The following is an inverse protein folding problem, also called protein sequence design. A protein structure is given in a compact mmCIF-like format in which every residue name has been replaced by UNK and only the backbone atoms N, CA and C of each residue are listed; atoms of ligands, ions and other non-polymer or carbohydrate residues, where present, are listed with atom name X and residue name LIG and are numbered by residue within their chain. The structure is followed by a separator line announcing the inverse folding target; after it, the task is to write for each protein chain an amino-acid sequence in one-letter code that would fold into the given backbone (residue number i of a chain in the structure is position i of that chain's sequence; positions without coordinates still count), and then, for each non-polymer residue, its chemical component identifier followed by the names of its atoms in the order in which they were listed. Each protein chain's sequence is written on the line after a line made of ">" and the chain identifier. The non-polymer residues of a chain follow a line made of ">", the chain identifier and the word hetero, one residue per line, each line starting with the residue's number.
data_IF_116894011148
#
_entry.id   IF_116894011148
#
_cell.length_a   1.000
_cell.length_b   1.000
_cell.length_c   1.000
_cell.angle_alpha   90.00
_cell.angle_beta   90.00
_cell.angle_gamma   90.00
#
_symmetry.space_group_name_H-M   'P 1'
#
loop_
_entity.id
_entity.type
_entity.pdbx_description
1 polymer ?
#
# COMPACT_ATOMS: atom_id res chain seq x y z
N UNK A 1 -33.30 26.41 -14.75
CA UNK A 1 -33.17 25.41 -13.75
C UNK A 1 -31.91 24.54 -14.13
N UNK A 2 -32.34 23.62 -14.96
CA UNK A 2 -31.48 22.39 -15.67
C UNK A 2 -30.15 22.83 -15.95
N UNK A 3 -29.74 23.96 -16.71
CA UNK A 3 -28.43 24.83 -17.44
C UNK A 3 -27.79 25.09 -16.42
N UNK A 4 -28.41 25.58 -14.67
CA UNK A 4 -27.75 26.01 -14.32
C UNK A 4 -26.62 25.18 -13.28
N UNK A 5 -27.44 23.58 -13.14
CA UNK A 5 -26.94 22.65 -12.51
C UNK A 5 -25.72 21.63 -13.29
N UNK A 6 -25.94 22.30 -14.72
CA UNK A 6 -24.97 21.61 -15.78
C UNK A 6 -23.91 22.65 -15.80
N UNK A 7 -24.12 23.97 -15.70
CA UNK A 7 -22.75 24.84 -15.39
C UNK A 7 -21.99 24.82 -14.00
N UNK A 8 -23.06 25.16 -13.25
CA UNK A 8 -22.41 24.97 -11.90
C UNK A 8 -21.51 23.45 -11.40
N UNK A 9 -22.19 22.40 -12.01
CA UNK A 9 -21.38 21.04 -12.07
C UNK A 9 -20.22 21.04 -12.26
N UNK A 10 -20.48 21.28 -14.28
CA UNK A 10 -19.15 21.82 -14.83
C UNK A 10 -17.96 22.68 -14.23
N UNK A 11 -18.23 23.50 -14.22
CA UNK A 11 -17.27 24.75 -12.96
C UNK A 11 -16.89 24.28 -11.82
N UNK A 12 -17.49 23.34 -10.89
CA UNK A 12 -17.25 22.78 -9.81
C UNK A 12 -16.00 21.88 -10.33
N UNK A 13 -16.33 20.72 -11.09
CA UNK A 13 -15.67 20.06 -12.04
C UNK A 13 -14.39 20.28 -12.66
N UNK A 14 -14.49 21.48 -13.00
CA UNK A 14 -12.74 21.81 -13.52
C UNK A 14 -12.48 22.86 -12.16
N UNK A 15 -13.20 23.59 -11.45
CA UNK A 15 -12.00 24.39 -10.54
C UNK A 15 -11.44 22.95 -9.02
N UNK A 16 -12.28 21.92 -9.44
CA UNK A 16 -11.51 20.73 -8.97
C UNK A 16 -10.35 19.81 -9.27
N UNK A 17 -10.90 20.23 -10.69
CA UNK A 17 -9.85 19.51 -11.61
C UNK A 17 -8.14 20.31 -11.42
N UNK A 18 -8.46 22.00 -11.86
CA UNK A 18 -7.78 23.06 -12.14
C UNK A 18 -6.59 22.93 -10.23
N UNK A 19 -7.32 22.57 -9.17
CA UNK A 19 -6.85 22.52 -7.87
C UNK A 19 -5.83 21.26 -7.67
N UNK A 20 -6.34 20.21 -8.15
CA UNK A 20 -5.88 18.53 -8.12
C UNK A 20 -4.57 18.66 -9.01
N UNK A 21 -4.62 19.40 -10.26
CA UNK A 21 -3.40 19.83 -11.32
C UNK A 21 -2.42 20.63 -10.49
N UNK A 22 -2.95 21.29 -9.58
CA UNK A 22 -1.83 22.58 -9.05
C UNK A 22 -1.41 21.59 -8.41
N UNK A 23 -1.64 20.83 -7.12
CA UNK A 23 -1.11 19.92 -6.40
C UNK A 23 0.22 19.26 -6.97
N UNK A 24 -0.39 18.80 -8.21
CA UNK A 24 0.14 17.63 -8.53
C UNK A 24 1.04 17.94 -8.98
N UNK A 25 1.53 19.35 -10.12
CA UNK A 25 2.31 19.99 -10.66
C UNK A 25 3.26 20.52 -9.65
N UNK A 26 2.91 21.05 -8.00
CA UNK A 26 3.91 21.30 -7.10
C UNK A 26 4.50 20.03 -6.57
N UNK A 27 4.18 18.65 -6.39
CA UNK A 27 4.86 17.48 -6.19
C UNK A 27 6.00 17.00 -7.42
N UNK A 28 5.63 17.28 -8.53
CA UNK A 28 6.33 17.15 -9.56
C UNK A 28 7.80 17.48 -9.55
N UNK A 29 7.38 19.29 -9.53
CA UNK A 29 8.77 20.12 -9.49
C UNK A 29 9.49 20.21 -8.12
N UNK A 30 8.70 20.49 -7.44
CA UNK A 30 9.65 20.00 -5.96
C UNK A 30 10.32 18.71 -5.55
N UNK A 31 9.34 17.46 -6.13
CA UNK A 31 9.84 16.14 -6.68
C UNK A 31 11.03 16.31 -6.97
N UNK A 32 11.28 16.74 -7.86
CA UNK A 32 12.77 17.28 -9.10
C UNK A 32 13.72 18.13 -8.28
N UNK A 33 13.60 19.05 -8.14
CA UNK A 33 14.19 19.90 -7.69
C UNK A 33 14.89 19.05 -6.34
N UNK A 34 14.23 18.45 -5.07
CA UNK A 34 14.83 17.87 -4.06
C UNK A 34 15.27 16.98 -4.54
N UNK A 35 14.95 15.96 -5.69
CA UNK A 35 15.96 14.94 -6.09
C UNK A 35 17.17 14.70 -5.54
N UNK A 36 18.26 15.21 -6.22
CA UNK A 36 19.54 15.37 -5.81
C UNK A 36 19.51 14.96 -4.25
N UNK A 37 18.76 16.07 -3.48
CA UNK A 37 19.42 15.95 -1.70
C UNK A 37 18.76 15.09 -1.35
N UNK A 38 17.32 14.09 -1.74
CA UNK A 38 17.20 12.84 -1.49
C UNK A 38 17.74 11.50 -1.73
N UNK A 39 18.62 11.75 -2.94
CA UNK A 39 19.24 10.67 -3.47
C UNK A 39 20.60 10.56 -2.49
N UNK A 40 20.99 12.25 -2.31
CA UNK A 40 22.56 12.02 -1.23
C UNK A 40 22.33 11.88 -0.16
N UNK A 41 21.12 11.84 0.90
CA UNK A 41 20.83 12.40 2.47
C UNK A 41 21.61 10.42 2.56
N UNK A 42 21.08 9.21 2.00
CA UNK A 42 22.00 8.14 2.94
C UNK A 42 22.88 7.70 2.45
N UNK A 43 23.46 8.80 1.67
CA UNK A 43 24.59 7.88 0.88
C UNK A 43 25.73 7.45 1.92
N UNK A 44 26.12 8.60 2.83
CA UNK A 44 27.27 7.69 3.78
C UNK A 44 26.89 6.76 4.68
N UNK A 45 25.81 6.11 4.36
CA UNK A 45 25.37 4.74 5.52
C UNK A 45 25.44 3.69 4.11
N UNK A 46 26.48 2.57 5.26
CA UNK A 46 26.11 1.57 4.28
C UNK A 46 25.25 0.51 3.56
N UNK A 47 25.44 -0.05 2.53
CA UNK A 47 24.45 -0.60 1.82
C UNK A 47 23.83 -1.39 2.34
N UNK A 48 24.48 -2.55 2.78
CA UNK A 48 24.03 -3.72 3.69
C UNK A 48 22.88 -3.19 4.65
N UNK A 49 23.20 -2.16 5.56
CA UNK A 49 22.20 -1.65 6.65
C UNK A 49 21.30 -0.70 5.80
N UNK A 50 21.34 -0.40 4.75
CA UNK A 50 20.62 0.38 3.80
C UNK A 50 18.91 -0.57 3.80
N UNK A 51 19.31 -1.73 3.01
CA UNK A 51 18.51 -2.80 2.87
C UNK A 51 17.96 -3.63 3.95
N UNK A 52 18.67 -3.66 4.82
CA UNK A 52 18.21 -3.85 5.82
C UNK A 52 17.08 -2.74 6.86
N UNK A 53 17.73 -1.92 7.05
CA UNK A 53 16.68 -0.83 7.43
C UNK A 53 14.89 -1.04 6.22
N UNK A 54 15.67 -0.63 5.43
CA UNK A 54 14.45 -0.75 4.30
C UNK A 54 13.47 -1.96 4.25
N UNK A 55 14.15 -2.99 4.39
CA UNK A 55 13.29 -4.22 4.84
C UNK A 55 12.58 -3.80 5.88
N UNK A 56 12.91 -3.37 7.31
CA UNK A 56 12.06 -3.22 8.33
C UNK A 56 11.47 -2.28 8.40
N UNK A 57 11.45 -1.30 7.66
CA UNK A 57 10.67 -0.11 7.69
C UNK A 57 9.43 -0.28 6.77
N UNK A 58 9.67 -1.19 5.36
CA UNK A 58 8.52 -1.78 4.25
C UNK A 58 7.96 -3.15 5.41
N UNK A 59 8.08 -3.37 6.29
CA UNK A 59 7.47 -4.37 7.20
C UNK A 59 6.86 -3.12 8.29
N UNK A 60 6.96 -2.82 8.59
CA UNK A 60 6.71 -1.42 9.86
C UNK A 60 5.38 -0.88 8.97
N UNK A 61 5.32 -0.26 7.52
CA UNK A 61 4.20 0.30 6.84
C UNK A 61 3.47 -1.22 6.84
N UNK A 62 3.45 -2.23 6.36
CA UNK A 62 2.59 -3.47 6.30
C UNK A 62 2.41 -3.63 7.67
N UNK A 63 2.73 -3.54 9.13
CA UNK A 63 2.28 -3.67 9.96
C UNK A 63 1.10 -2.98 10.86
N UNK A 64 0.92 -1.29 10.33
CA UNK A 64 0.39 -0.25 10.21
C UNK A 64 -0.52 0.18 9.38
N UNK A 65 -0.29 -0.42 8.80
CA UNK A 65 -1.10 0.00 6.99
C UNK A 65 -2.67 -0.48 8.13
N UNK A 66 -3.76 0.46 7.40
CA UNK A 66 -5.24 0.28 7.49
C UNK A 66 -5.91 -0.69 6.41
N UNK A 67 -5.99 -1.79 6.66
CA UNK A 67 -6.53 -3.09 5.46
C UNK A 67 -7.92 -3.00 6.03
N UNK A 68 -8.76 -1.75 6.90
CA UNK A 68 -10.36 -1.64 7.22
C UNK A 68 -10.34 -3.05 8.35
N UNK A 69 -9.93 -3.36 8.90
CA UNK A 69 -10.05 -4.17 10.28
C UNK A 69 -9.87 -3.28 11.37
N UNK A 70 -10.82 -3.08 12.66
CA UNK A 70 -10.95 -2.28 14.05
C UNK A 70 -9.44 -2.81 14.62
N UNK A 71 -8.17 -2.72 14.42
CA UNK A 71 -7.27 -3.16 15.28
C UNK A 71 -6.65 -1.60 15.35
N UNK A 72 -6.45 -2.27 17.25
CA UNK A 72 -5.76 -0.91 18.01
C UNK A 72 -4.66 -0.50 17.22
N UNK A 73 -3.93 -1.44 16.45
CA UNK A 73 -2.54 -0.79 15.30
C UNK A 73 -2.11 -0.02 14.49
N UNK A 74 -3.42 0.25 14.21
CA UNK A 74 -3.41 1.00 12.79
C UNK A 74 -3.05 2.32 12.96
N UNK A 75 -1.77 2.75 11.91
CA UNK A 75 -1.35 3.96 11.70
C UNK A 75 -1.40 4.70 10.39
N UNK A 76 -2.28 5.47 9.90
CA UNK A 76 -1.99 5.93 8.20
C UNK A 76 -1.10 6.71 8.36
N UNK A 77 -0.47 7.46 9.42
CA UNK A 77 0.55 8.39 8.77
C UNK A 77 1.76 7.73 9.71
N UNK A 78 1.81 7.10 10.44
CA UNK A 78 3.21 6.25 10.57
C UNK A 78 3.22 4.77 8.85
N UNK A 79 2.41 4.03 8.91
CA UNK A 79 2.90 3.46 7.77
C UNK A 79 3.24 4.12 6.37
N UNK A 80 2.37 5.23 6.26
CA UNK A 80 2.96 5.69 5.26
C UNK A 80 4.22 6.63 5.11
N UNK A 81 4.44 7.21 6.20
CA UNK A 81 5.90 7.70 6.54
C UNK A 81 6.88 6.84 6.60
N UNK A 82 6.58 5.40 6.91
CA UNK A 82 7.87 3.96 6.97
C UNK A 82 7.71 3.85 5.27
N UNK A 83 6.71 3.59 4.76
CA UNK A 83 7.21 3.66 3.38
C UNK A 83 7.84 4.68 2.13
N UNK A 84 7.26 5.69 2.41
CA UNK A 84 8.03 6.52 2.08
C UNK A 84 9.44 7.18 2.33
N UNK A 85 9.86 6.62 3.72
CA UNK A 85 11.01 6.68 4.16
C UNK A 85 11.74 5.34 3.82
N UNK A 86 11.56 4.26 3.31
CA UNK A 86 12.16 3.24 2.70
C UNK A 86 12.21 3.14 1.10
N UNK A 87 10.99 4.13 0.40
CA UNK A 87 11.98 4.46 -1.00
C UNK A 87 12.82 5.34 -0.74
N UNK A 88 12.86 6.24 0.38
CA UNK A 88 14.09 7.12 0.06
C UNK A 88 15.70 6.74 0.60
N UNK A 89 16.04 5.64 1.43
CA UNK A 89 16.32 4.31 1.98
C UNK A 89 17.25 4.10 0.28
N UNK A 90 16.18 3.53 -0.61
CA UNK A 90 16.26 2.99 -1.82
C UNK A 90 16.95 3.68 -2.39
N UNK A 91 16.51 5.14 -2.66
CA UNK A 91 16.60 5.70 -3.36
C UNK A 91 18.27 6.65 -3.53
N UNK A 92 19.15 6.33 -2.66
CA UNK A 92 20.08 6.69 -2.37
C UNK A 92 21.01 5.63 -2.95
N UNK A 93 20.46 4.32 -3.26
CA UNK A 93 21.83 3.48 -4.36
C UNK A 93 21.49 3.34 -5.86
N UNK A 94 20.69 4.18 -6.00
CA UNK A 94 20.57 4.26 -7.71
C UNK A 94 21.29 4.62 -8.28
N UNK A 95 21.42 4.53 -9.61
CA UNK A 95 22.51 5.30 -10.22
C UNK A 95 22.78 7.07 -10.73
N UNK A 96 21.25 7.61 -10.59
CA UNK A 96 21.18 8.84 -11.15
C UNK A 96 20.08 9.72 -10.19
N UNK A 97 20.42 11.09 -9.94
CA UNK A 97 19.10 11.61 -9.02
C UNK A 97 17.59 11.65 -10.11
N UNK A 98 17.63 11.53 -11.12
CA UNK A 98 16.52 11.15 -11.84
C UNK A 98 16.15 10.06 -11.67
N UNK A 99 16.59 8.95 -11.30
CA UNK A 99 16.00 7.50 -11.43
C UNK A 99 15.57 7.33 -9.79
N UNK A 100 16.29 8.32 -8.69
CA UNK A 100 15.74 8.41 -7.58
C UNK A 100 14.35 9.46 -7.38
N UNK A 101 14.05 10.61 -8.34
CA UNK A 101 12.94 10.97 -8.29
C UNK A 101 11.68 9.92 -9.12
N UNK A 102 12.05 9.28 -10.05
CA UNK A 102 10.83 8.48 -10.67
C UNK A 102 10.65 7.30 -9.40
N UNK A 103 11.36 7.36 -8.35
CA UNK A 103 11.01 6.12 -7.84
C UNK A 103 10.11 6.51 -6.25
N UNK A 104 10.59 7.98 -5.67
CA UNK A 104 10.01 8.82 -5.28
C UNK A 104 9.09 8.76 -5.21
N UNK A 105 8.13 9.54 -6.85
CA UNK A 105 7.04 9.84 -6.85
C UNK A 105 6.19 8.33 -7.11
N UNK A 106 7.04 7.38 -7.88
CA UNK A 106 6.01 5.68 -7.84
C UNK A 106 5.69 5.96 -6.50
N UNK A 107 6.47 5.54 -5.39
CA UNK A 107 6.31 5.66 -3.86
C UNK A 107 5.37 5.93 -3.65
N UNK A 108 4.99 7.97 -3.87
CA UNK A 108 3.93 8.62 -3.44
C UNK A 108 3.01 8.08 -4.23
N UNK A 109 2.73 7.49 -5.37
CA UNK A 109 1.29 6.80 -6.46
C UNK A 109 1.22 6.04 -5.82
N UNK A 110 1.91 5.23 -5.71
CA UNK A 110 1.81 3.36 -5.05
C UNK A 110 0.93 3.31 -3.04
N UNK A 111 1.76 4.10 -2.63
CA UNK A 111 1.82 4.54 -1.46
C UNK A 111 0.52 5.22 -0.74
N UNK A 112 1.01 6.50 -0.94
CA UNK A 112 -0.46 7.55 -0.67
C UNK A 112 -1.64 7.36 -2.10
N UNK A 113 -1.44 7.42 -3.11
CA UNK A 113 -2.61 7.43 -3.75
C UNK A 113 -3.17 6.10 -4.12
N UNK A 114 -2.33 4.95 -4.28
CA UNK A 114 -2.99 3.66 -4.31
C UNK A 114 -3.48 3.12 -4.03
N UNK A 115 -4.04 3.45 -2.10
CA UNK A 115 -5.14 2.80 -1.49
C UNK A 115 -6.42 3.38 -1.58
N UNK A 116 -6.52 4.79 -2.05
CA UNK A 116 -7.45 5.56 -2.59
C UNK A 116 -8.17 4.87 -3.57
N UNK A 117 -7.35 4.84 -4.76
CA UNK A 117 -7.72 4.00 -6.28
C UNK A 117 -8.13 3.03 -5.94
N UNK A 118 -7.75 1.89 -5.30
CA UNK A 118 -8.12 0.67 -5.25
C UNK A 118 -9.23 0.62 -4.33
N UNK A 119 -9.62 1.26 -3.13
CA UNK A 119 -11.25 1.40 -2.64
C UNK A 119 -11.87 1.42 -3.54
N UNK A 120 -11.88 2.84 -4.42
CA UNK A 120 -12.54 2.84 -5.73
C UNK A 120 -12.89 2.55 -6.82
N UNK A 121 -11.90 1.51 -7.50
CA UNK A 121 -11.85 0.77 -8.30
C UNK A 121 -11.97 -0.74 -8.45
N UNK A 122 -12.12 -1.19 -7.00
CA UNK A 122 -11.67 -2.45 -7.30
C UNK A 122 -12.84 -3.37 -7.76
N UNK A 123 -12.44 -3.93 -8.65
CA UNK A 123 -13.01 -5.25 -9.01
C UNK A 123 -12.24 -6.19 -9.50
N UNK A 124 -12.43 -7.49 -9.83
CA UNK A 124 -11.67 -9.20 -9.39
C UNK A 124 -11.20 -8.60 -10.65
N UNK A 125 -11.57 -8.22 -12.03
CA UNK A 125 -11.10 -7.92 -13.41
C UNK A 125 -9.41 -7.08 -12.99
N UNK A 126 -9.85 -5.80 -12.11
CA UNK A 126 -8.50 -5.61 -12.13
C UNK A 126 -7.55 -5.98 -11.24
N UNK A 127 -7.66 -6.97 -10.16
CA UNK A 127 -6.92 -7.38 -9.22
C UNK A 127 -6.02 -8.74 -10.43
N UNK A 128 -7.45 -9.29 -11.38
CA UNK A 128 -6.31 -10.24 -11.50
C UNK A 128 -5.75 -9.80 -13.10
N UNK A 129 -6.12 -8.59 -13.53
CA UNK A 129 -5.08 -7.69 -14.90
C UNK A 129 -3.61 -7.77 -13.86
N UNK A 130 -3.78 -6.93 -12.70
CA UNK A 130 -2.61 -6.05 -11.86
C UNK A 130 -1.55 -7.10 -11.77
N UNK A 131 -2.06 -8.18 -11.42
CA UNK A 131 -1.58 -9.49 -11.11
C UNK A 131 -0.54 -10.09 -12.22
N UNK A 132 -1.36 -10.24 -13.25
CA UNK A 132 -0.80 -10.79 -14.67
C UNK A 132 0.17 -9.62 -15.24
N UNK A 133 -0.10 -8.39 -15.11
CA UNK A 133 0.95 -7.71 -15.48
C UNK A 133 1.84 -7.62 -14.70
N UNK A 134 2.14 -7.50 -13.47
CA UNK A 134 3.88 -7.95 -12.24
C UNK A 134 4.04 -9.32 -13.09
N UNK A 135 3.51 -10.10 -12.85
CA UNK A 135 4.07 -11.63 -13.85
C UNK A 135 4.43 -11.21 -14.39
N UNK A 136 4.09 -11.37 -15.79
CA UNK A 136 4.70 -10.82 -17.19
C UNK A 136 6.28 -9.24 -17.01
N UNK A 137 6.03 -8.79 -16.26
CA UNK A 137 7.34 -7.43 -15.94
C UNK A 137 8.32 -8.78 -15.43
N UNK A 138 7.94 -9.83 -13.85
CA UNK A 138 8.82 -9.96 -13.36
C UNK A 138 9.47 -11.38 -14.45
N UNK A 139 8.59 -11.74 -14.69
CA UNK A 139 9.02 -13.27 -15.44
C UNK A 139 10.95 -13.00 -16.93
N UNK A 140 10.55 -11.27 -17.52
CA UNK A 140 11.03 -10.78 -18.00
C UNK A 140 12.58 -10.12 -16.98
N UNK A 141 12.79 -10.21 -16.17
CA UNK A 141 13.52 -9.99 -15.01
C UNK A 141 14.62 -11.23 -14.98
N UNK A 142 13.53 -12.26 -14.59
CA UNK A 142 14.41 -13.62 -14.10
C UNK A 142 13.08 -14.03 -13.18
N UNK A 143 12.69 -15.76 -13.26
CA UNK A 143 11.86 -16.67 -13.17
C UNK A 143 12.26 -17.02 -10.99
N UNK A 144 13.55 -16.89 -10.89
CA UNK A 144 13.36 -16.74 -9.20
C UNK A 144 12.57 -15.88 -8.80
N UNK A 145 12.68 -14.83 -9.07
CA UNK A 145 11.85 -13.74 -8.70
C UNK A 145 10.42 -13.53 -9.14
N UNK A 146 9.98 -14.46 -9.64
CA UNK A 146 8.31 -14.91 -10.37
C UNK A 146 7.83 -15.92 -9.41
N UNK A 147 8.82 -16.54 -9.09
CA UNK A 147 7.90 -18.26 -8.17
C UNK A 147 8.24 -17.69 -6.63
N UNK A 148 9.24 -16.88 -6.14
CA UNK A 148 8.93 -16.29 -4.90
C UNK A 148 7.82 -15.14 -5.07
N UNK A 149 7.32 -14.19 -5.88
CA UNK A 149 6.16 -13.49 -6.14
C UNK A 149 5.40 -14.53 -5.64
N UNK A 150 4.90 -15.75 -6.61
CA UNK A 150 3.97 -16.59 -6.40
C UNK A 150 3.73 -17.05 -5.52
N UNK A 151 4.62 -17.58 -4.31
CA UNK A 151 4.48 -18.36 -3.61
C UNK A 151 4.91 -17.35 -2.09
N UNK A 152 4.71 -16.03 -2.32
CA UNK A 152 4.03 -15.18 -1.23
C UNK A 152 2.87 -14.82 -1.73
N UNK A 153 2.25 -14.84 -2.74
CA UNK A 153 0.67 -14.14 -3.09
C UNK A 153 -0.05 -15.74 -2.52
N UNK A 154 0.65 -16.69 -2.92
CA UNK A 154 -0.16 -18.01 -2.35
C UNK A 154 -0.34 -18.05 -0.75
N UNK A 155 0.79 -17.63 -0.14
CA UNK A 155 1.11 -17.86 1.40
C UNK A 155 0.22 -16.47 1.99
N UNK A 156 0.27 -15.47 1.37
CA UNK A 156 -0.36 -14.39 2.47
C UNK A 156 -2.24 -14.42 1.97
N UNK A 157 -2.66 -15.17 0.81
CA UNK A 157 -4.07 -15.02 0.86
C UNK A 157 -4.93 -16.37 0.72
N UNK A 158 -3.96 -17.57 1.03
CA UNK A 158 -4.60 -18.63 1.05
C UNK A 158 -3.99 -19.44 2.61
N UNK A 159 -2.61 -19.59 2.19
CA UNK A 159 -2.11 -20.49 3.59
C UNK A 159 -2.44 -19.49 4.73
N UNK A 160 -1.93 -18.41 5.25
CA UNK A 160 -2.65 -17.77 6.14
C UNK A 160 -4.19 -17.72 6.34
N UNK A 161 -5.08 -17.43 5.79
CA UNK A 161 -6.20 -17.40 6.23
C UNK A 161 -6.54 -18.64 6.30
N UNK A 162 -6.36 -20.08 5.83
CA UNK A 162 -6.25 -21.18 5.56
C UNK A 162 -6.00 -21.60 7.64
N UNK A 163 -4.82 -21.30 7.59
CA UNK A 163 -4.05 -21.43 8.75
C UNK A 163 -4.40 -20.60 9.93
N UNK A 164 -5.28 -19.70 9.88
CA UNK A 164 -5.65 -18.69 10.77
C UNK A 164 -7.64 -19.37 11.24
N UNK A 165 -8.33 -20.20 10.58
CA UNK A 165 -9.46 -20.13 10.29
C UNK A 165 -9.19 -21.33 11.47
N UNK A 166 -8.03 -22.62 10.63
CA UNK A 166 -7.90 -23.46 11.61
C UNK A 166 -7.57 -23.52 13.02
N UNK A 167 -6.74 -22.58 13.29
CA UNK A 167 -6.40 -22.10 14.83
C UNK A 167 -7.29 -21.84 15.20
N UNK A 168 -8.81 -21.31 14.69
CA UNK A 168 -9.84 -20.62 15.20
C UNK A 168 -10.17 -21.37 16.29
N UNK A 169 -10.52 -22.97 15.65
CA UNK A 169 -11.46 -23.83 16.67
C UNK A 169 -10.64 -24.33 17.47
N UNK A 170 -9.46 -24.22 17.68
CA UNK A 170 -8.47 -24.30 19.19
C UNK A 170 -8.47 -23.30 19.75
N UNK A 171 -8.85 -22.20 19.88
CA UNK A 171 -9.25 -20.90 20.70
C UNK A 171 -10.52 -21.33 21.31
N UNK A 172 -9.59 -21.98 23.03
CA UNK A 172 -10.73 -22.00 24.31
C UNK A 172 -11.59 -20.71 24.37
N UNK A 173 -12.83 -20.58 24.41
CA UNK A 173 -13.59 -19.34 24.69
C UNK A 173 -13.58 -19.71 26.46
N UNK A 174 -13.55 -18.61 27.20
CA UNK A 174 -13.45 -18.79 28.32
C UNK A 174 -15.06 -17.83 28.75
N UNK A 175 -15.56 -18.56 28.77
CA UNK A 175 -17.42 -18.80 28.99
C UNK A 175 -16.99 -17.60 30.40
N UNK A 176 -17.57 -16.04 30.83
CA UNK A 176 -17.67 -15.20 31.92
C UNK A 176 -18.52 -15.61 32.41
N UNK A 177 -19.09 -15.48 33.57
CA UNK A 177 -20.65 -15.73 33.91
C UNK A 177 -22.01 -14.64 33.73
N UNK A 178 -21.37 -13.37 32.45
CA UNK A 178 -21.79 -12.78 31.85
C UNK A 178 -22.06 -12.98 30.59
N UNK A 179 -21.28 -14.02 30.09
CA UNK A 179 -21.52 -14.26 28.55
C UNK A 179 -22.95 -14.87 27.80
N UNK A 180 -23.36 -14.82 26.77
CA UNK A 180 -24.84 -14.34 26.05
C UNK A 180 -25.24 -16.09 26.23
N UNK A 181 -26.54 -16.20 27.18
CA UNK A 181 -27.38 -17.50 27.42
C UNK A 181 -27.29 -17.96 25.45
N UNK A 182 -26.97 -19.54 25.58
CA UNK A 182 -27.09 -19.99 24.78
C UNK A 182 -28.12 -20.60 24.12
N UNK A 183 -29.48 -20.10 23.83
CA UNK A 183 -30.74 -20.96 23.45
C UNK A 183 -30.82 -21.91 22.99
N UNK A 184 -30.38 -23.09 23.98
CA UNK A 184 -30.83 -24.43 23.39
C UNK A 184 -32.17 -24.84 22.89
N UNK A 185 -32.75 -24.44 21.37
CA UNK A 185 -33.74 -25.02 21.10
C UNK A 185 -34.13 -26.60 21.46
N UNK A 186 -34.37 -26.74 22.94
CA UNK A 186 -35.01 -28.53 22.84
C UNK A 186 -36.46 -28.32 22.32
N UNK A 187 -36.71 -28.75 21.38
CA UNK A 187 -37.92 -29.50 21.27
C UNK A 187 -38.04 -29.91 19.43
N UNK A 188 -37.89 -31.36 19.36
CA UNK A 188 -39.14 -32.04 19.04
C UNK A 188 -38.27 -33.92 18.78
#
# INVERSE_FOLDING_TARGET
>A
MLGYFVYAGRKIQLAKFIEDSKTAVAVLVFGFIFSPLLHTLTNSISTDTIFSMTFFVLVLHLVFFDYGVSAALVSKAISLNAAIFGAICLASRLSSSLHAFVLLELAAVFFALGPFLVCKLYSIQLLVLSIAVCCYFLQSISHIILYSYLSLLLFVNVFCPWLFVRMQKYKNNINGPWDEAIVTEEGS
#
